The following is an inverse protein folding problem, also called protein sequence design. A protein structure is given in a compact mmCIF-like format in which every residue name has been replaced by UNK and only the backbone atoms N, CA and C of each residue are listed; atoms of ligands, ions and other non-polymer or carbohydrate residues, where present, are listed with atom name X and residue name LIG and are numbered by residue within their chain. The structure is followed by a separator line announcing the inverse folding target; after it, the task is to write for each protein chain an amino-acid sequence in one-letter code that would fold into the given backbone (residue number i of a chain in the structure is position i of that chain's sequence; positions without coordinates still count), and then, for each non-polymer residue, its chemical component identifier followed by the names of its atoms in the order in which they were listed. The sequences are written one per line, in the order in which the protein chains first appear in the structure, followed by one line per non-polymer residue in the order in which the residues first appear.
data_IF_009830140850
#
_entry.id   IF_009830140850
#
_cell.length_a   1.000
_cell.length_b   1.000
_cell.length_c   1.000
_cell.angle_alpha   90.00
_cell.angle_beta   90.00
_cell.angle_gamma   90.00
#
_symmetry.space_group_name_H-M   'P 1'
#
loop_
_entity.id
_entity.type
_entity.pdbx_description
1 polymer ?
#
# COMPACT_ATOMS: atom_id res chain seq x y z
N UNK A 1 -19.15 -28.20 77.62
CA UNK A 1 -17.72 -28.74 76.93
C UNK A 1 -17.34 -29.50 77.90
N UNK A 2 -17.24 -31.14 77.86
CA UNK A 2 -16.58 -31.96 78.78
C UNK A 2 -14.96 -31.75 78.40
N UNK A 3 -14.07 -31.35 79.43
CA UNK A 3 -12.89 -31.59 79.87
C UNK A 3 -12.39 -33.41 80.45
N UNK A 4 -11.70 -34.00 79.44
CA UNK A 4 -11.43 -35.64 79.58
C UNK A 4 -9.62 -35.34 79.81
N UNK A 5 -9.17 -35.94 81.18
CA UNK A 5 -7.95 -35.54 81.28
C UNK A 5 -7.46 -36.78 81.29
N UNK A 6 -6.44 -37.32 80.56
CA UNK A 6 -5.51 -38.48 80.52
C UNK A 6 -4.10 -38.83 81.18
N UNK A 7 -3.88 -39.66 81.46
CA UNK A 7 -2.58 -39.48 81.91
C UNK A 7 -1.50 -40.84 81.53
N UNK A 8 -0.42 -40.60 80.79
CA UNK A 8 -0.06 -41.60 80.20
C UNK A 8 1.47 -41.36 80.77
N UNK A 9 2.33 -42.39 81.04
CA UNK A 9 4.03 -42.52 80.56
C UNK A 9 4.29 -41.80 79.64
N UNK A 10 5.35 -41.59 79.72
CA UNK A 10 6.41 -40.23 78.96
C UNK A 10 6.74 -41.05 77.39
N UNK A 11 7.21 -42.46 77.43
CA UNK A 11 7.43 -43.44 76.69
C UNK A 11 6.48 -43.23 75.62
N UNK A 12 4.98 -43.61 76.04
CA UNK A 12 3.78 -43.77 75.25
C UNK A 12 3.37 -42.45 74.36
N UNK A 13 3.44 -41.25 75.38
CA UNK A 13 3.15 -39.92 74.92
C UNK A 13 4.21 -39.55 73.51
N UNK A 14 5.62 -39.91 73.79
CA UNK A 14 6.47 -39.86 72.57
C UNK A 14 6.02 -40.87 71.35
N UNK A 15 5.76 -41.82 71.62
CA UNK A 15 5.23 -42.73 70.55
C UNK A 15 4.07 -41.97 70.03
N UNK A 16 2.69 -41.97 70.67
CA UNK A 16 1.66 -41.03 69.82
C UNK A 16 2.28 -40.19 69.21
N UNK A 17 2.94 -38.92 69.82
CA UNK A 17 3.65 -37.65 68.98
C UNK A 17 3.66 -38.12 67.79
N UNK A 18 5.21 -39.07 67.84
CA UNK A 18 5.79 -40.08 66.39
C UNK A 18 4.62 -40.32 65.55
N UNK A 19 3.42 -40.83 66.01
CA UNK A 19 2.14 -41.26 65.02
C UNK A 19 1.32 -40.30 64.31
N UNK A 20 1.28 -39.56 65.30
CA UNK A 20 0.22 -37.90 65.18
C UNK A 20 1.05 -37.46 63.97
N UNK A 21 2.40 -37.14 64.16
CA UNK A 21 3.33 -36.63 62.90
C UNK A 21 3.21 -37.30 61.54
N UNK A 22 3.57 -38.42 61.74
CA UNK A 22 3.56 -39.79 60.51
C UNK A 22 2.28 -39.46 59.88
N UNK A 23 1.11 -39.30 60.44
CA UNK A 23 -0.37 -38.95 59.47
C UNK A 23 -0.68 -37.96 59.87
N UNK A 24 -0.08 -36.92 59.62
CA UNK A 24 -0.06 -35.49 59.42
C UNK A 24 -1.07 -34.60 60.24
N UNK A 25 -1.29 -35.54 61.09
CA UNK A 25 -1.83 -34.01 62.56
C UNK A 25 -1.01 -33.33 63.12
N UNK A 26 -1.50 -31.93 63.58
CA UNK A 26 -0.96 -31.01 63.97
C UNK A 26 -0.71 -31.00 65.81
N UNK A 27 -1.79 -31.76 66.51
CA UNK A 27 -1.81 -31.80 67.77
C UNK A 27 -1.94 -33.73 68.11
N UNK A 28 -1.41 -33.89 69.53
CA UNK A 28 -1.94 -35.53 69.82
C UNK A 28 -3.31 -35.50 69.98
N UNK A 29 -4.22 -34.32 70.72
CA UNK A 29 -5.33 -34.14 71.35
C UNK A 29 -6.33 -34.16 69.71
N UNK A 30 -5.89 -34.05 68.30
CA UNK A 30 -6.66 -34.14 67.47
C UNK A 30 -6.52 -35.45 66.83
N UNK A 31 -5.48 -35.87 66.98
CA UNK A 31 -4.96 -37.50 66.57
C UNK A 31 -5.74 -38.51 67.64
N UNK A 32 -5.36 -38.12 68.97
CA UNK A 32 -6.71 -39.37 69.28
C UNK A 32 -8.09 -39.15 69.37
N UNK A 33 -8.29 -38.14 69.35
CA UNK A 33 -9.73 -37.25 68.47
C UNK A 33 -10.21 -38.09 67.54
N UNK A 34 -9.45 -38.50 66.17
CA UNK A 34 -9.47 -39.12 65.50
C UNK A 34 -9.46 -40.55 65.23
N UNK A 35 -8.57 -41.36 65.96
CA UNK A 35 -8.56 -42.83 66.76
C UNK A 35 -10.16 -43.01 67.34
N UNK A 36 -10.44 -41.96 68.40
CA UNK A 36 -11.24 -42.39 69.19
C UNK A 36 -12.70 -42.44 68.19
N UNK A 37 -12.84 -41.63 67.68
CA UNK A 37 -13.65 -41.67 66.18
C UNK A 37 -13.95 -42.80 65.33
N UNK A 38 -12.87 -43.12 64.97
CA UNK A 38 -12.76 -44.32 64.35
C UNK A 38 -12.81 -45.66 64.88
N UNK A 39 -12.45 -45.81 66.30
CA UNK A 39 -12.87 -47.30 66.98
C UNK A 39 -14.29 -46.77 67.07
N UNK A 40 -14.84 -45.87 67.42
CA UNK A 40 -16.03 -45.50 68.02
C UNK A 40 -17.32 -45.59 66.87
N UNK A 41 -16.61 -44.84 66.00
CA UNK A 41 -17.93 -44.85 64.51
C UNK A 41 -17.62 -46.26 64.00
N UNK A 42 -17.00 -47.45 64.36
CA UNK A 42 -17.45 -48.84 63.75
C UNK A 42 -18.43 -49.49 64.72
N UNK A 43 -19.11 -48.82 65.50
CA UNK A 43 -19.90 -49.74 66.43
C UNK A 43 -21.38 -49.15 66.47
N UNK A 44 -21.86 -47.98 66.06
CA UNK A 44 -22.92 -46.88 66.60
C UNK A 44 -23.66 -46.17 65.91
N UNK A 45 -23.14 -45.73 64.42
CA UNK A 45 -24.07 -44.77 63.76
C UNK A 45 -23.63 -44.62 62.27
N UNK A 46 -24.72 -45.81 61.65
CA UNK A 46 -25.55 -46.11 60.44
C UNK A 46 -26.46 -45.41 59.88
N UNK A 47 -27.50 -44.93 60.69
CA UNK A 47 -28.88 -45.02 60.29
C UNK A 47 -29.91 -43.86 60.51
N UNK A 48 -29.05 -42.71 61.36
CA UNK A 48 -29.80 -41.49 61.55
C UNK A 48 -29.26 -40.04 61.67
N UNK A 49 -28.13 -40.60 61.14
CA UNK A 49 -27.38 -38.58 61.37
C UNK A 49 -27.14 -38.99 59.53
N UNK A 50 -27.20 -39.91 58.53
CA UNK A 50 -26.92 -39.83 57.09
C UNK A 50 -28.39 -38.94 56.79
N UNK A 51 -29.59 -38.79 56.97
CA UNK A 51 -30.75 -38.27 56.19
C UNK A 51 -31.10 -37.23 56.52
N UNK A 52 -30.73 -36.41 57.64
CA UNK A 52 -30.46 -34.93 57.89
C UNK A 52 -29.47 -33.99 57.15
N UNK A 53 -28.46 -34.57 57.21
CA UNK A 53 -27.01 -34.05 56.30
C UNK A 53 -27.14 -34.15 55.08
N UNK A 54 -27.47 -35.38 54.71
CA UNK A 54 -27.95 -35.88 52.90
C UNK A 54 -29.33 -34.53 52.80
N UNK A 55 -29.98 -34.61 53.60
CA UNK A 55 -31.00 -33.24 53.07
C UNK A 55 -30.55 -32.01 53.27
N UNK A 56 -29.65 -31.88 54.12
CA UNK A 56 -28.78 -30.26 53.98
C UNK A 56 -27.95 -30.20 53.21
N UNK A 57 -26.82 -31.12 52.51
CA UNK A 57 -25.94 -31.25 51.59
C UNK A 57 -26.56 -31.46 50.13
N UNK A 58 -27.61 -31.68 49.90
CA UNK A 58 -28.26 -31.86 48.80
C UNK A 58 -29.41 -30.58 48.45
N UNK A 59 -29.69 -29.87 49.50
CA UNK A 59 -30.20 -28.37 49.53
C UNK A 59 -28.78 -27.45 49.08
N UNK A 60 -27.95 -27.69 49.66
CA UNK A 60 -26.54 -26.91 49.69
C UNK A 60 -26.31 -27.10 47.81
N UNK A 61 -26.09 -28.45 47.31
CA UNK A 61 -25.76 -28.61 46.01
C UNK A 61 -26.77 -28.33 45.48
N UNK A 62 -28.56 -28.11 45.64
CA UNK A 62 -29.32 -27.27 44.40
C UNK A 62 -28.74 -25.65 44.76
N UNK A 63 -28.17 -25.04 45.72
CA UNK A 63 -28.11 -23.50 46.01
C UNK A 63 -26.63 -23.76 45.06
N UNK A 64 -26.45 -24.32 45.11
CA UNK A 64 -25.04 -23.86 44.56
C UNK A 64 -25.07 -24.18 43.18
N UNK A 65 -25.75 -25.12 42.26
CA UNK A 65 -26.34 -25.63 41.05
C UNK A 65 -26.90 -24.44 40.54
N UNK A 66 -28.31 -23.84 41.36
CA UNK A 66 -28.14 -22.53 40.81
C UNK A 66 -27.93 -21.36 40.57
N UNK A 67 -26.65 -21.49 41.72
CA UNK A 67 -25.87 -20.19 41.26
C UNK A 67 -25.20 -20.25 40.55
N UNK A 68 -24.60 -21.40 40.23
CA UNK A 68 -23.86 -21.82 39.26
C UNK A 68 -24.78 -21.44 37.60
N UNK A 69 -25.52 -22.17 37.74
CA UNK A 69 -26.51 -21.52 36.49
C UNK A 69 -26.29 -19.75 36.35
N UNK A 70 -27.25 -19.27 37.73
CA UNK A 70 -27.43 -17.87 36.99
C UNK A 70 -26.20 -16.96 37.04
N UNK A 71 -24.75 -17.55 36.98
CA UNK A 71 -23.47 -17.07 36.63
C UNK A 71 -23.36 -17.42 35.71
N UNK A 72 -23.76 -18.91 35.32
CA UNK A 72 -23.29 -19.18 33.67
C UNK A 72 -24.08 -18.70 32.47
N UNK A 73 -25.61 -18.18 33.34
CA UNK A 73 -26.80 -18.22 32.10
C UNK A 73 -26.39 -16.61 31.13
N UNK A 74 -25.90 -15.93 32.42
CA UNK A 74 -25.43 -15.03 31.13
C UNK A 74 -24.20 -14.58 30.39
N UNK A 75 -23.20 -15.82 30.21
CA UNK A 75 -22.15 -15.93 29.12
C UNK A 75 -22.31 -16.75 28.40
N UNK A 76 -23.65 -17.75 28.46
CA UNK A 76 -24.07 -18.35 27.74
C UNK A 76 -25.44 -17.66 26.80
N UNK A 77 -25.80 -16.88 27.13
CA UNK A 77 -26.73 -15.63 26.31
C UNK A 77 -25.53 -14.86 25.60
N UNK A 78 -24.14 -14.06 26.30
CA UNK A 78 -23.25 -13.47 25.40
C UNK A 78 -22.69 -14.23 24.55
N UNK A 79 -22.06 -15.49 24.55
CA UNK A 79 -21.61 -16.76 23.42
C UNK A 79 -23.11 -16.84 22.18
N UNK A 80 -23.94 -16.85 22.77
CA UNK A 80 -25.25 -17.14 22.01
C UNK A 80 -25.23 -15.97 20.77
N UNK A 81 -24.91 -14.41 21.74
CA UNK A 81 -25.25 -12.87 20.85
C UNK A 81 -23.60 -13.24 19.98
N UNK A 82 -22.73 -13.32 20.37
CA UNK A 82 -21.01 -13.56 19.74
C UNK A 82 -21.47 -14.38 18.72
N UNK A 83 -21.72 -15.66 18.77
CA UNK A 83 -22.53 -16.75 17.61
C UNK A 83 -23.35 -15.97 16.82
N UNK A 84 -24.17 -15.05 16.68
CA UNK A 84 -25.33 -14.39 15.89
C UNK A 84 -24.54 -13.45 15.78
N UNK A 85 -23.55 -12.84 16.10
CA UNK A 85 -22.72 -11.29 15.30
C UNK A 85 -21.65 -12.13 14.53
N UNK A 86 -21.41 -13.42 14.89
CA UNK A 86 -19.84 -14.08 14.10
C UNK A 86 -20.42 -14.53 12.56
N UNK A 87 -22.14 -14.74 12.50
CA UNK A 87 -23.14 -15.55 11.78
C UNK A 87 -23.01 -14.07 10.53
N UNK A 88 -23.39 -13.28 11.34
CA UNK A 88 -23.70 -12.20 10.89
C UNK A 88 -22.71 -11.05 9.43
N UNK A 89 -21.42 -11.59 10.43
CA UNK A 89 -20.53 -11.11 10.21
C UNK A 89 -19.56 -11.83 8.72
N UNK A 90 -19.78 -13.00 8.78
CA UNK A 90 -19.60 -14.15 7.76
C UNK A 90 -20.56 -13.72 6.87
N UNK A 91 -21.61 -14.03 6.96
CA UNK A 91 -22.71 -13.30 5.28
C UNK A 91 -22.64 -11.61 5.11
N UNK A 92 -22.17 -10.91 5.78
CA UNK A 92 -21.54 -9.31 5.36
C UNK A 92 -19.62 -9.36 4.94
N UNK A 93 -19.02 -10.30 5.07
CA UNK A 93 -17.76 -10.31 4.66
C UNK A 93 -18.03 -11.44 2.87
N UNK A 94 -19.12 -12.49 3.08
CA UNK A 94 -19.15 -12.99 1.78
C UNK A 94 -19.57 -12.17 0.55
N UNK A 95 -20.79 -11.16 1.43
CA UNK A 95 -21.60 -10.21 0.94
C UNK A 95 -20.78 -8.81 0.01
N UNK A 96 -19.41 -8.78 1.20
CA UNK A 96 -18.80 -8.05 -0.20
C UNK A 96 -17.26 -8.70 -0.66
N UNK A 97 -16.71 -9.77 -0.98
CA UNK A 97 -16.22 -10.65 -1.48
C UNK A 97 -17.16 -10.59 -2.28
N UNK A 98 -18.24 -10.95 -2.87
CA UNK A 98 -19.23 -10.97 -4.15
C UNK A 98 -19.23 -9.69 -4.93
N UNK A 99 -19.81 -8.47 -4.24
CA UNK A 99 -19.73 -7.35 -4.69
C UNK A 99 -17.89 -7.05 -5.38
N UNK A 100 -17.19 -7.30 -4.43
CA UNK A 100 -15.41 -7.16 -4.94
C UNK A 100 -14.89 -7.58 -5.91
N UNK A 101 -15.43 -9.27 -5.83
CA UNK A 101 -15.78 -9.33 -7.38
C UNK A 101 -16.53 -8.88 -8.70
N UNK A 102 -17.39 -8.62 -8.56
CA UNK A 102 -18.06 -7.80 -9.59
C UNK A 102 -18.09 -6.50 -9.67
N UNK A 103 -16.93 -6.30 -9.14
CA UNK A 103 -16.22 -4.66 -9.17
C UNK A 103 -15.05 -5.36 -10.14
N UNK A 104 -14.40 -6.26 -9.57
CA UNK A 104 -12.83 -6.47 -10.36
C UNK A 104 -13.45 -6.83 -11.76
N UNK A 105 -14.69 -7.90 -12.09
CA UNK A 105 -14.96 -7.86 -13.21
C UNK A 105 -15.27 -6.47 -14.21
N UNK A 106 -16.13 -6.05 -13.57
CA UNK A 106 -16.42 -4.48 -14.12
C UNK A 106 -15.07 -4.02 -14.41
N UNK A 107 -14.50 -3.47 -13.52
CA UNK A 107 -12.76 -3.08 -14.00
C UNK A 107 -12.04 -3.92 -14.61
N UNK A 108 -12.11 -5.02 -14.92
CA UNK A 108 -11.49 -5.98 -16.04
C UNK A 108 -11.75 -5.50 -17.35
N UNK A 109 -13.19 -5.58 -17.36
CA UNK A 109 -14.05 -5.17 -18.55
C UNK A 109 -13.94 -3.88 -19.27
N UNK A 110 -14.15 -2.71 -18.25
CA UNK A 110 -13.64 -1.22 -18.07
C UNK A 110 -12.33 -1.38 -19.29
N UNK A 111 -11.26 -1.95 -18.49
CA UNK A 111 -10.22 -2.00 -18.86
C UNK A 111 -9.48 -2.52 -19.57
N UNK A 112 -10.27 -3.48 -20.00
CA UNK A 112 -10.11 -3.81 -21.99
C UNK A 112 -10.67 -3.09 -22.58
N UNK A 113 -11.52 -2.90 -22.56
CA UNK A 113 -12.41 -1.61 -23.13
C UNK A 113 -11.11 -0.18 -23.28
N UNK A 114 -10.64 0.07 -22.15
CA UNK A 114 -10.19 1.13 -22.32
C UNK A 114 -8.84 0.37 -23.00
N UNK A 115 -7.98 -0.87 -23.46
CA UNK A 115 -7.34 -0.85 -23.96
C UNK A 115 -7.40 -1.09 -25.26
N UNK A 116 -8.30 -1.39 -25.47
CA UNK A 116 -8.69 -1.69 -27.25
C UNK A 116 -8.87 -0.39 -27.96
N UNK A 117 -9.43 0.73 -26.66
CA UNK A 117 -9.91 2.30 -27.41
C UNK A 117 -8.83 2.93 -27.31
N UNK A 118 -7.38 2.57 -26.13
CA UNK A 118 -6.65 3.14 -26.43
C UNK A 118 -5.19 2.63 -27.17
N UNK A 119 -5.47 0.92 -27.89
CA UNK A 119 -4.48 0.66 -28.53
C UNK A 119 -5.17 1.59 -29.88
N UNK A 120 -6.17 1.91 -29.87
CA UNK A 120 -6.94 2.28 -31.33
C UNK A 120 -5.68 4.06 -31.35
N UNK A 121 -6.31 4.69 -29.92
CA UNK A 121 -5.78 6.21 -29.91
C UNK A 121 -4.34 6.36 -29.92
N UNK A 122 -3.52 5.30 -29.28
CA UNK A 122 -2.21 5.22 -28.79
C UNK A 122 -1.56 4.85 -30.40
N UNK A 123 -2.41 3.86 -31.22
CA UNK A 123 -1.36 3.81 -32.76
C UNK A 123 -1.72 5.18 -34.01
N UNK A 124 -2.50 5.94 -33.18
CA UNK A 124 -3.12 7.66 -33.72
C UNK A 124 -1.69 8.77 -33.05
N UNK A 125 -1.37 8.38 -31.50
CA UNK A 125 -0.46 8.97 -30.97
C UNK A 125 0.94 8.46 -30.95
N UNK A 126 1.30 7.36 -31.17
CA UNK A 126 2.61 6.51 -31.31
C UNK A 126 3.14 7.08 -32.41
N UNK A 127 2.73 7.97 -33.29
CA UNK A 127 3.18 9.46 -34.36
C UNK A 127 4.26 10.64 -33.46
N UNK A 128 5.09 10.75 -32.71
CA UNK A 128 5.21 11.72 -32.00
C UNK A 128 5.05 13.09 -33.17
N UNK A 129 4.28 13.45 -33.03
CA UNK A 129 3.40 14.69 -33.88
C UNK A 129 4.98 15.53 -34.93
N UNK A 130 4.79 15.49 -36.26
CA UNK A 130 5.76 16.19 -36.55
C UNK A 130 6.55 18.00 -36.05
N UNK A 131 5.10 18.58 -35.16
CA UNK A 131 5.35 19.52 -33.84
C UNK A 131 6.22 19.01 -33.00
N UNK A 132 6.17 18.11 -32.53
CA UNK A 132 6.54 17.47 -30.76
C UNK A 132 8.02 17.49 -31.87
N UNK A 133 8.61 16.99 -32.38
CA UNK A 133 9.48 16.33 -33.08
C UNK A 133 10.76 17.90 -33.17
N UNK A 134 9.82 18.71 -33.62
CA UNK A 134 10.47 19.84 -33.72
C UNK A 134 10.64 20.53 -32.71
N UNK A 135 9.76 20.81 -32.11
CA UNK A 135 10.16 21.16 -30.57
C UNK A 135 11.32 20.67 -29.84
N UNK A 136 11.67 19.20 -30.10
CA UNK A 136 12.92 18.39 -29.50
C UNK A 136 14.18 18.94 -30.13
N UNK A 137 14.08 19.18 -31.56
CA UNK A 137 15.08 19.33 -32.17
C UNK A 137 15.48 20.75 -32.36
N UNK A 138 14.37 21.46 -32.23
CA UNK A 138 14.30 23.41 -32.67
C UNK A 138 14.59 22.85 -34.10
N UNK A 139 15.32 22.71 -35.36
CA UNK A 139 15.60 22.97 -36.29
C UNK A 139 15.54 21.61 -37.22
N UNK A 140 15.11 21.49 -38.28
CA UNK A 140 15.04 20.21 -38.75
C UNK A 140 15.56 20.63 -40.42
N UNK A 141 16.42 20.02 -40.61
CA UNK A 141 17.05 20.03 -42.06
C UNK A 141 16.64 19.12 -43.18
N UNK A 142 16.31 19.17 -44.28
CA UNK A 142 15.28 17.97 -45.30
C UNK A 142 15.85 16.76 -45.47
N UNK A 143 17.65 17.11 -45.29
CA UNK A 143 19.04 16.04 -45.53
C UNK A 143 18.80 15.34 -44.54
N UNK A 144 19.08 15.63 -42.77
CA UNK A 144 18.63 14.82 -41.88
C UNK A 144 17.25 14.12 -41.62
N UNK A 145 16.28 14.29 -42.26
CA UNK A 145 14.92 13.59 -42.54
C UNK A 145 14.97 12.96 -43.63
N UNK A 146 15.50 13.22 -44.77
CA UNK A 146 15.51 12.39 -45.85
C UNK A 146 15.76 11.08 -45.77
N UNK A 147 16.59 10.67 -44.94
CA UNK A 147 16.84 8.97 -44.55
C UNK A 147 15.20 7.89 -43.73
N UNK A 148 14.63 8.64 -43.55
CA UNK A 148 13.59 8.16 -42.00
C UNK A 148 12.26 8.63 -43.01
N UNK A 149 12.10 9.65 -43.67
CA UNK A 149 10.75 9.94 -44.43
C UNK A 149 10.55 9.67 -45.72
N UNK A 150 9.74 9.23 -46.13
CA UNK A 150 9.35 8.49 -47.46
C UNK A 150 8.91 10.05 -48.35
N UNK A 151 8.52 10.68 -47.87
CA UNK A 151 7.83 11.95 -48.13
C UNK A 151 7.66 12.79 -47.52
N UNK A 152 8.73 13.68 -48.13
CA UNK A 152 9.41 15.26 -47.38
C UNK A 152 8.47 16.48 -47.77
N UNK A 153 7.50 16.40 -48.78
CA UNK A 153 7.08 17.56 -49.17
C UNK A 153 5.73 17.63 -48.05
N UNK A 154 4.92 16.42 -47.71
CA UNK A 154 3.82 15.94 -46.48
C UNK A 154 4.48 16.49 -45.55
N UNK A 155 5.58 15.85 -45.25
CA UNK A 155 5.95 16.15 -44.10
C UNK A 155 6.18 18.02 -43.14
N UNK A 156 6.45 18.73 -44.45
CA UNK A 156 6.76 20.29 -44.06
C UNK A 156 5.86 20.90 -44.56
N UNK A 157 4.45 20.42 -45.45
CA UNK A 157 3.42 21.57 -45.16
C UNK A 157 2.53 20.95 -44.10
N UNK A 158 2.69 19.87 -43.05
CA UNK A 158 2.30 19.26 -41.65
C UNK A 158 2.72 20.46 -41.11
N UNK A 159 4.31 20.72 -40.65
CA UNK A 159 5.13 21.29 -39.79
C UNK A 159 4.36 22.90 -40.26
N UNK A 160 4.31 23.47 -41.21
CA UNK A 160 3.72 24.20 -41.81
C UNK A 160 2.50 24.74 -41.19
N UNK A 161 1.27 23.90 -41.37
CA UNK A 161 0.02 23.87 -41.25
C UNK A 161 0.10 23.72 -39.07
N UNK A 162 0.76 23.39 -38.48
CA UNK A 162 1.29 23.47 -37.11
C UNK A 162 2.02 24.52 -36.83
N UNK A 163 2.08 25.62 -37.78
CA UNK A 163 3.15 26.95 -36.80
C UNK A 163 4.54 26.84 -37.09
N UNK A 164 5.17 25.74 -37.79
CA UNK A 164 6.44 26.45 -38.27
C UNK A 164 6.84 26.95 -39.03
N UNK A 165 8.03 27.69 -39.00
CA UNK A 165 8.92 28.62 -40.04
C UNK A 165 9.53 27.44 -40.80
N UNK A 166 8.75 27.17 -42.38
CA UNK A 166 9.69 26.38 -43.06
C UNK A 166 10.28 27.39 -44.43
N UNK A 167 11.58 27.35 -44.34
CA UNK A 167 12.41 28.19 -45.48
C UNK A 167 12.96 27.56 -46.31
N UNK A 168 12.74 28.20 -47.41
CA UNK A 168 12.82 27.57 -48.49
C UNK A 168 14.42 27.80 -48.69
N UNK A 169 15.38 26.55 -48.59
CA UNK A 169 16.48 27.49 -48.80
C UNK A 169 17.30 26.86 -50.66
N UNK A 170 18.19 26.97 -51.46
CA UNK A 170 18.83 27.04 -52.38
C UNK A 170 18.82 25.21 -52.66
N UNK A 171 19.01 24.05 -51.82
CA UNK A 171 19.35 22.61 -52.29
C UNK A 171 18.63 21.98 -50.57
N UNK A 172 17.85 22.43 -50.27
CA UNK A 172 17.00 22.00 -49.33
C UNK A 172 16.11 22.63 -48.67
N UNK A 173 14.62 22.45 -48.09
CA UNK A 173 13.86 23.14 -47.23
C UNK A 173 14.02 22.57 -45.71
N UNK A 174 13.93 23.87 -44.69
CA UNK A 174 14.82 23.75 -43.17
C UNK A 174 13.23 24.38 -42.59
N UNK A 175 13.09 23.19 -41.70
CA UNK A 175 11.89 24.07 -40.87
C UNK A 175 12.66 24.45 -39.65
N UNK A 176 12.33 25.67 -39.10
CA UNK A 176 12.23 26.11 -37.68
C UNK A 176 11.11 25.84 -37.22
N UNK A 177 11.59 26.01 -35.47
CA UNK A 177 10.32 26.14 -34.23
C UNK A 177 10.43 27.67 -34.08
N UNK A 178 8.71 28.36 -34.07
CA UNK A 178 8.67 29.64 -34.16
C UNK A 178 9.40 30.60 -33.08
N UNK A 179 9.80 30.14 -31.94
CA UNK A 179 10.13 30.84 -30.74
C UNK A 179 11.35 30.75 -30.86
N UNK A 180 12.63 29.69 -31.40
CA UNK A 180 13.89 29.47 -31.76
C UNK A 180 14.23 30.49 -33.06
N UNK A 181 13.28 30.54 -34.06
CA UNK A 181 13.57 31.19 -35.26
C UNK A 181 13.56 33.08 -34.51
N UNK A 182 12.54 33.31 -33.74
CA UNK A 182 12.50 34.53 -33.09
C UNK A 182 13.61 34.93 -33.10
N UNK A 183 14.17 34.25 -31.54
CA UNK A 183 15.23 34.57 -30.85
C UNK A 183 16.96 34.42 -32.35
N UNK A 184 16.65 33.33 -32.95
CA UNK A 184 17.64 33.49 -33.79
C UNK A 184 18.24 35.03 -34.48
N UNK A 185 17.07 35.14 -34.87
CA UNK A 185 16.84 36.93 -35.81
C UNK A 185 17.37 37.18 -35.04
N UNK A 186 16.74 37.84 -33.16
CA UNK A 186 17.16 38.59 -32.45
C UNK A 186 19.04 38.48 -32.50
N UNK A 187 19.38 37.13 -32.28
CA UNK A 187 20.77 37.16 -32.11
C UNK A 187 21.72 38.00 -33.28
N UNK A 188 20.74 37.40 -34.66
CA UNK A 188 21.92 37.40 -35.98
C UNK A 188 22.23 39.29 -36.22
N UNK A 189 20.57 40.23 -35.49
CA UNK A 189 20.84 41.15 -36.10
C UNK A 189 21.88 41.99 -35.21
N UNK A 190 21.74 41.41 -33.89
CA UNK A 190 23.05 41.75 -32.79
C UNK A 190 24.17 41.90 -32.92
N UNK A 191 24.49 40.93 -34.36
CA UNK A 191 25.31 40.49 -34.60
C UNK A 191 26.52 41.75 -35.81
N UNK A 192 26.91 42.37 -35.18
CA UNK A 192 27.99 43.43 -35.90
C UNK A 192 29.44 43.00 -36.61
N UNK A 193 29.76 41.43 -36.52
CA UNK A 193 30.79 41.26 -36.93
C UNK A 193 30.83 39.99 -38.45
N UNK A 194 31.61 40.08 -39.17
CA UNK A 194 31.96 39.34 -40.26
C UNK A 194 32.94 38.08 -39.95
N UNK A 195 33.44 37.96 -38.86
CA UNK A 195 34.35 36.78 -38.62
C UNK A 195 33.73 35.96 -38.43
N UNK A 196 34.20 34.68 -38.56
CA UNK A 196 33.25 33.27 -38.66
C UNK A 196 33.44 32.79 -37.36
N UNK A 197 34.80 33.43 -36.76
CA UNK A 197 35.20 32.72 -35.55
C UNK A 197 35.07 33.45 -34.43
N UNK A 198 34.51 34.32 -34.62
CA UNK A 198 33.62 35.43 -33.09
C UNK A 198 31.94 34.91 -33.78
N UNK A 199 32.03 34.77 -34.50
CA UNK A 199 30.12 34.26 -34.65
C UNK A 199 30.12 32.73 -34.15
N UNK A 200 31.12 31.82 -34.37
CA UNK A 200 30.92 30.88 -33.94
C UNK A 200 31.29 30.81 -32.12
N UNK A 201 32.03 31.50 -31.61
CA UNK A 201 31.59 31.98 -30.36
C UNK A 201 30.03 32.15 -29.43
N UNK A 202 29.30 33.03 -30.29
CA UNK A 202 27.85 33.63 -29.82
C UNK A 202 26.76 32.74 -29.96
N UNK A 203 27.08 32.13 -31.15
CA UNK A 203 25.96 31.32 -31.59
C UNK A 203 26.08 29.38 -31.39
N UNK A 204 24.96 28.84 -31.06
CA UNK A 204 25.20 27.59 -30.72
C UNK A 204 25.32 26.56 -31.70
N UNK A 205 25.75 25.25 -31.56
CA UNK A 205 25.90 24.13 -32.81
C UNK A 205 25.36 24.07 -33.97
N UNK A 206 24.05 24.20 -33.15
CA UNK A 206 22.67 24.47 -34.43
C UNK A 206 22.37 25.75 -35.11
N UNK A 207 22.51 26.66 -34.43
CA UNK A 207 22.66 28.20 -35.31
C UNK A 207 23.19 28.56 -36.07
N UNK A 208 24.74 27.99 -35.27
CA UNK A 208 25.51 28.18 -36.79
C UNK A 208 25.54 26.93 -37.61
N UNK A 209 24.96 25.93 -38.23
CA UNK A 209 24.62 25.31 -38.81
C UNK A 209 23.17 26.09 -39.76
N UNK A 210 22.53 26.27 -39.12
CA UNK A 210 21.74 27.44 -39.64
C UNK A 210 22.02 28.28 -40.45
N UNK A 211 22.56 29.28 -40.00
CA UNK A 211 23.44 30.71 -40.16
C UNK A 211 24.14 30.14 -41.65
N UNK A 212 25.22 29.25 -41.28
CA UNK A 212 25.99 28.55 -42.51
C UNK A 212 24.71 28.58 -43.71
N UNK A 213 24.00 27.76 -42.87
CA UNK A 213 23.04 26.93 -44.92
C UNK A 213 22.01 28.16 -45.39
N UNK A 214 21.63 29.56 -44.20
CA UNK A 214 21.09 30.63 -44.80
C UNK A 214 22.13 31.02 -45.59
N UNK A 215 23.68 31.32 -45.07
CA UNK A 215 24.67 32.37 -46.09
C UNK A 215 24.43 31.86 -47.60
N UNK A 216 24.38 30.33 -47.63
CA UNK A 216 24.63 29.32 -48.43
C UNK A 216 23.61 29.74 -49.42
N UNK A 217 22.38 29.77 -48.80
CA UNK A 217 21.20 29.95 -49.72
C UNK A 217 20.94 31.59 -50.33
N UNK A 218 22.03 32.28 -50.15
CA UNK A 218 21.97 33.89 -50.08
C UNK A 218 20.76 34.50 -49.79
N UNK A 219 19.95 33.60 -48.15
CA UNK A 219 18.93 34.07 -47.47
C UNK A 219 19.94 35.05 -46.64
N UNK A 220 21.01 34.91 -46.08
CA UNK A 220 21.23 36.07 -44.95
C UNK A 220 22.80 36.84 -45.84
N UNK A 221 22.45 38.27 -45.90
CA UNK A 221 23.50 38.66 -46.35
C UNK A 221 24.04 39.77 -45.57
N UNK A 222 25.46 39.94 -45.51
CA UNK A 222 26.14 40.85 -44.45
C UNK A 222 26.08 42.38 -45.37
N UNK A 223 25.07 43.19 -44.85
CA UNK A 223 25.29 44.78 -44.97
C UNK A 223 26.71 45.29 -44.57
N UNK A 224 27.90 45.76 -45.02
CA UNK A 224 29.04 46.17 -45.09
C UNK A 224 28.46 48.04 -44.71
N UNK A 225 27.47 48.46 -45.29
CA UNK A 225 27.12 49.95 -44.63
C UNK A 225 26.23 49.50 -43.39
N UNK A 226 25.38 49.10 -43.20
CA UNK A 226 25.03 48.89 -41.71
C UNK A 226 25.64 47.98 -40.42
N UNK A 227 26.65 47.57 -41.02
CA UNK A 227 27.77 46.15 -40.15
C UNK A 227 26.78 45.21 -39.37
N UNK A 228 25.79 44.48 -40.20
CA UNK A 228 24.80 44.27 -39.92
C UNK A 228 23.63 42.94 -40.92
N UNK A 229 23.97 42.05 -40.32
CA UNK A 229 23.03 40.86 -40.74
C UNK A 229 21.65 40.92 -40.91
N UNK A 230 21.54 40.84 -42.58
CA UNK A 230 20.22 41.13 -43.64
C UNK A 230 19.56 39.28 -43.43
N UNK A 231 18.29 39.03 -43.26
CA UNK A 231 17.67 38.32 -44.15
C UNK A 231 16.78 38.27 -44.72
N UNK A 232 16.70 38.16 -46.06
CA UNK A 232 15.71 38.25 -47.47
C UNK A 232 15.18 37.27 -47.34
N UNK A 233 14.12 36.55 -46.43
CA UNK A 233 13.21 35.50 -45.98
C UNK A 233 12.05 36.07 -46.16
#
# INVERSE_FOLDING_TARGET
MKTVIIKIDEKTYEELLAKAKSEGFLTISEYLRALLMRSVGKETQVKETEKTTSLTSEKLIQLLERRIQDKINPFTSKIDELSRKYGEFIERLEAIEEKLKSLEEKVAIYQQGIEKTAAKKAKEISKKSAIDILREQKVIFERDIATRIRDRDSFFSKLEREGAKVIEGKDERIAVEPTYWQEFVKKIENLSTNNDEEIQKILDAIELRLFKKLKESALLVYNTSLRKWQILI
#
